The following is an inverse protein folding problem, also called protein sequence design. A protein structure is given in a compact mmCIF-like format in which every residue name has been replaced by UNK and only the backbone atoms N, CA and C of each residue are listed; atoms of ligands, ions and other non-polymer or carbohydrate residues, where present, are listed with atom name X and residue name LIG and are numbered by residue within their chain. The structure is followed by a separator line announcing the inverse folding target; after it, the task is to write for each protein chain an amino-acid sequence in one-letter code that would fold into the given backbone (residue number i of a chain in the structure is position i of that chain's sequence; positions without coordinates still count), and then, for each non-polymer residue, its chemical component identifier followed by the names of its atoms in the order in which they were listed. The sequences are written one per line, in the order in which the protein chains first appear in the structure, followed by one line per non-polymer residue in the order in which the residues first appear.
data_IF_721328454147
#
_entry.id   IF_721328454147
#
_cell.length_a   1.000
_cell.length_b   1.000
_cell.length_c   1.000
_cell.angle_alpha   90.00
_cell.angle_beta   90.00
_cell.angle_gamma   90.00
#
_symmetry.space_group_name_H-M   'P 1'
#
loop_
_entity.id
_entity.type
_entity.pdbx_description
1 polymer ?
#
# COMPACT_ATOMS: atom_id res chain seq x y z
N UNK A 1 -13.03 12.73 22.24
CA UNK A 1 -12.70 13.33 21.00
C UNK A 1 -13.88 12.49 19.95
N UNK A 2 -14.79 13.29 18.89
CA UNK A 2 -14.97 12.25 18.02
C UNK A 2 -14.48 11.42 17.10
N UNK A 3 -14.51 10.22 17.37
CA UNK A 3 -13.75 9.51 16.11
C UNK A 3 -13.37 9.77 14.43
N UNK A 4 -12.28 9.93 14.11
CA UNK A 4 -12.50 10.71 12.52
C UNK A 4 -12.44 9.15 11.53
N UNK A 5 -13.39 9.68 10.46
CA UNK A 5 -13.64 8.63 9.72
C UNK A 5 -12.36 8.33 8.52
N UNK A 6 -11.81 7.01 8.96
CA UNK A 6 -11.16 5.93 7.96
C UNK A 6 -11.61 5.44 6.77
N UNK A 7 -11.02 5.94 5.67
CA UNK A 7 -11.19 5.16 3.96
C UNK A 7 -10.32 4.15 4.18
N UNK A 8 -10.36 3.12 3.79
CA UNK A 8 -9.76 2.08 3.09
C UNK A 8 -9.61 1.84 1.82
N UNK A 9 -8.75 2.05 0.85
CA UNK A 9 -8.55 1.52 -0.60
C UNK A 9 -8.54 0.33 -0.98
N UNK A 10 -9.07 -0.71 -0.97
CA UNK A 10 -9.20 -1.76 -1.72
C UNK A 10 -9.24 -2.03 -3.10
N UNK A 11 -8.34 -2.14 -4.21
CA UNK A 11 -8.30 -2.89 -5.62
C UNK A 11 -8.76 -4.65 -5.82
N UNK A 12 -9.56 -4.84 -6.88
CA UNK A 12 -9.90 -6.01 -6.82
C UNK A 12 -10.35 -6.48 -8.38
N UNK A 13 -9.33 -7.28 -8.72
CA UNK A 13 -9.51 -8.48 -9.73
C UNK A 13 -9.32 -9.67 -9.85
N UNK A 14 -10.45 -10.39 -10.17
CA UNK A 14 -10.31 -12.17 -9.96
C UNK A 14 -9.84 -12.84 -8.82
N UNK A 15 -10.48 -12.03 -7.72
CA UNK A 15 -9.70 -11.79 -6.58
C UNK A 15 -10.73 -13.13 -5.11
N UNK A 16 -11.60 -13.94 -5.90
CA UNK A 16 -12.43 -14.99 -5.40
C UNK A 16 -11.84 -15.42 -4.14
N UNK A 17 -10.88 -15.99 -4.11
CA UNK A 17 -9.99 -16.71 -3.24
C UNK A 17 -9.25 -16.20 -2.09
N UNK A 18 -9.03 -14.96 -1.71
CA UNK A 18 -8.82 -14.39 -0.98
C UNK A 18 -9.22 -12.90 0.05
N UNK A 19 -10.30 -12.88 -1.14
CA UNK A 19 -10.86 -10.94 -0.91
C UNK A 19 -11.40 -11.33 0.03
N UNK A 20 -12.30 -12.29 0.71
CA UNK A 20 -13.16 -12.41 1.93
C UNK A 20 -12.16 -12.41 3.01
N UNK A 21 -10.87 -12.75 3.39
CA UNK A 21 -10.42 -12.40 4.55
C UNK A 21 -9.58 -11.46 4.29
N UNK A 22 -9.82 -10.70 3.14
CA UNK A 22 -9.43 -9.56 3.44
C UNK A 22 -10.27 -8.24 3.62
N UNK A 23 -11.41 -8.78 3.59
CA UNK A 23 -12.73 -7.91 3.71
C UNK A 23 -13.07 -7.86 5.27
N UNK A 24 -13.35 -9.11 5.73
CA UNK A 24 -13.20 -9.49 7.55
C UNK A 24 -12.38 -9.23 7.92
N UNK A 25 -10.83 -8.84 7.77
CA UNK A 25 -10.14 -8.37 8.46
C UNK A 25 -10.17 -6.56 8.48
N UNK A 26 -10.76 -5.85 7.55
CA UNK A 26 -10.91 -5.03 7.56
C UNK A 26 -12.19 -4.36 8.64
N UNK A 27 -13.29 -5.00 8.45
CA UNK A 27 -14.64 -4.99 9.02
C UNK A 27 -14.63 -5.37 10.44
N UNK A 28 -13.52 -6.39 10.76
CA UNK A 28 -13.09 -6.69 12.32
C UNK A 28 -11.88 -5.82 12.66
N UNK A 29 -11.77 -4.37 12.37
CA UNK A 29 -10.64 -3.81 13.22
C UNK A 29 -11.13 -3.58 14.15
N UNK A 30 -10.82 -2.46 15.49
CA UNK A 30 -10.66 -2.67 16.53
C UNK A 30 -11.20 -0.82 16.43
N UNK A 31 -10.49 -0.43 15.63
CA UNK A 31 -11.26 0.90 15.24
C UNK A 31 -12.52 0.94 14.19
N UNK A 32 -13.87 1.30 14.79
CA UNK A 32 -14.84 0.61 13.75
C UNK A 32 -15.17 2.12 13.39
N UNK A 33 -14.72 2.97 13.31
CA UNK A 33 -14.95 4.36 12.49
C UNK A 33 -14.48 4.35 10.91
N UNK A 34 -15.01 3.27 10.00
CA UNK A 34 -14.14 3.21 8.37
C UNK A 34 -15.20 2.92 8.13
N UNK A 35 -14.76 3.22 6.50
CA UNK A 35 -15.48 2.54 5.28
C UNK A 35 -14.42 1.90 4.32
N UNK A 36 -14.72 0.69 3.98
CA UNK A 36 -14.49 -0.03 3.07
C UNK A 36 -14.74 0.17 1.47
N UNK A 37 -13.83 0.99 0.91
CA UNK A 37 -14.09 0.80 -0.96
C UNK A 37 -13.07 0.21 -2.01
N UNK A 38 -14.09 -0.51 -1.97
CA UNK A 38 -13.65 -1.44 -3.11
C UNK A 38 -14.12 -0.99 -4.36
N UNK A 39 -12.59 -1.19 -5.60
CA UNK A 39 -12.71 -0.88 -6.82
C UNK A 39 -12.70 -1.88 -7.68
N UNK A 40 -13.48 -2.80 -8.26
CA UNK A 40 -13.05 -4.26 -8.55
C UNK A 40 -13.18 -3.88 -10.19
N UNK A 41 -11.75 -3.73 -11.00
CA UNK A 41 -11.01 -3.73 -12.04
C UNK A 41 -11.68 -4.31 -13.51
N UNK A 42 -13.37 -4.59 -13.49
CA UNK A 42 -13.25 -5.23 -14.47
C UNK A 42 -13.47 -7.18 -14.31
N UNK A 43 -13.58 -7.22 -13.12
CA UNK A 43 -13.13 -9.07 -12.84
C UNK A 43 -14.28 -9.48 -13.76
N UNK A 44 -13.53 -11.03 -14.12
CA UNK A 44 -14.37 -11.68 -15.57
C UNK A 44 -14.55 -12.98 -14.62
N UNK A 45 -14.39 -13.52 -13.34
CA UNK A 45 -15.17 -14.48 -12.10
C UNK A 45 -15.58 -14.17 -11.85
N UNK A 46 -16.87 -14.51 -11.81
CA UNK A 46 -18.63 -14.70 -11.16
C UNK A 46 -18.13 -14.59 -9.67
N UNK A 47 -17.22 -15.76 -9.39
CA UNK A 47 -17.51 -15.91 -7.41
C UNK A 47 -16.66 -14.79 -6.64
N UNK A 48 -16.08 -13.89 -7.57
CA UNK A 48 -15.79 -12.96 -7.22
C UNK A 48 -16.49 -11.35 -7.17
N UNK A 49 -17.37 -11.56 -8.08
CA UNK A 49 -18.36 -10.28 -8.31
C UNK A 49 -19.92 -10.66 -7.34
N UNK A 50 -20.21 -12.09 -6.46
CA UNK A 50 -21.03 -12.82 -6.29
C UNK A 50 -20.83 -12.07 -4.90
N UNK A 51 -19.27 -12.63 -4.21
CA UNK A 51 -18.54 -12.38 -3.11
C UNK A 51 -18.94 -10.53 -2.65
N UNK A 52 -18.49 -10.09 -3.77
CA UNK A 52 -18.30 -8.71 -3.37
C UNK A 52 -20.16 -8.07 -3.42
N UNK A 53 -20.60 -8.57 -4.54
CA UNK A 53 -22.22 -8.01 -3.45
C UNK A 53 -22.75 -8.67 -2.66
N UNK A 54 -22.19 -10.05 -2.09
CA UNK A 54 -22.45 -10.44 -0.66
C UNK A 54 -22.30 -9.64 0.05
N UNK A 55 -21.28 -8.88 0.26
CA UNK A 55 -20.55 -7.73 1.41
C UNK A 55 -21.49 -6.01 1.43
N UNK A 56 -21.58 -6.08 0.29
CA UNK A 56 -21.94 -4.89 0.04
C UNK A 56 -23.56 -4.73 0.67
N UNK A 57 -24.18 -5.95 1.09
CA UNK A 57 -25.79 -5.85 1.02
C UNK A 57 -25.28 -6.27 2.53
N UNK A 58 -24.37 -6.77 3.10
CA UNK A 58 -24.41 -7.52 4.87
C UNK A 58 -23.84 -6.36 5.65
N UNK A 59 -23.02 -5.33 5.12
CA UNK A 59 -22.38 -4.18 5.70
C UNK A 59 -22.51 -2.92 5.43
N UNK A 60 -22.98 -2.15 5.58
CA UNK A 60 -22.93 -0.49 4.98
C UNK A 60 -21.75 -0.31 5.34
N UNK A 61 -20.74 -0.24 6.01
CA UNK A 61 -19.48 0.17 5.81
C UNK A 61 -18.73 0.25 4.03
N UNK A 62 -19.34 -1.32 3.63
CA UNK A 62 -18.99 -1.70 2.47
C UNK A 62 -19.16 -1.16 1.15
N UNK A 63 -18.22 -0.12 0.24
CA UNK A 63 -18.63 -0.14 -1.08
C UNK A 63 -18.19 -0.14 -2.22
N UNK A 64 -18.83 -0.91 -3.35
CA UNK A 64 -18.19 -1.62 -4.30
C UNK A 64 -18.62 -1.02 -5.59
N UNK A 65 -17.48 -0.50 -6.67
CA UNK A 65 -17.70 0.35 -7.46
C UNK A 65 -16.88 -0.78 -8.86
N UNK A 66 -17.58 -1.36 -9.83
CA UNK A 66 -17.52 -2.19 -10.60
C UNK A 66 -17.07 -1.40 -11.99
N UNK A 67 -16.00 -1.30 -12.49
CA UNK A 67 -15.38 -0.74 -13.53
C UNK A 67 -15.66 -1.17 -14.79
N UNK A 68 -15.84 -0.43 -15.82
CA UNK A 68 -16.54 -1.27 -17.21
C UNK A 68 -15.05 -1.75 -17.90
N UNK A 69 -13.93 -1.60 -17.64
CA UNK A 69 -12.50 -2.42 -18.69
C UNK A 69 -11.58 -2.38 -17.55
N UNK A 70 -10.64 -3.51 -17.27
CA UNK A 70 -9.58 -3.51 -16.78
C UNK A 70 -7.96 -2.74 -16.75
N UNK A 71 -8.49 -1.55 -15.97
CA UNK A 71 -7.26 -0.29 -16.24
C UNK A 71 -5.77 -0.73 -15.19
N UNK A 72 -5.77 -1.29 -14.50
CA UNK A 72 -4.99 -1.55 -13.36
C UNK A 72 -5.08 -1.50 -12.24
N UNK A 73 -4.22 -2.04 -11.09
CA UNK A 73 -5.14 -2.02 -9.69
C UNK A 73 -4.53 -0.33 -9.37
N UNK A 74 -3.60 0.59 -9.94
CA UNK A 74 -3.77 2.21 -9.52
C UNK A 74 -5.28 2.58 -9.99
N UNK A 75 -5.52 2.81 -11.09
CA UNK A 75 -6.53 2.79 -11.14
C UNK A 75 -7.68 3.05 -10.82
N UNK A 76 -8.10 1.63 -9.95
CA UNK A 76 -9.04 0.81 -9.20
C UNK A 76 -8.94 1.89 -7.92
N UNK A 77 -7.53 1.76 -7.65
CA UNK A 77 -6.77 2.58 -6.10
C UNK A 77 -7.53 4.41 -6.11
N UNK A 78 -7.58 4.50 -7.09
CA UNK A 78 -7.67 5.74 -7.36
C UNK A 78 -9.13 6.13 -7.89
N UNK A 79 -9.89 5.75 -8.07
CA UNK A 79 -11.49 5.50 -7.77
C UNK A 79 -12.05 5.39 -6.51
N UNK A 80 -11.42 4.23 -5.82
CA UNK A 80 -11.72 4.36 -4.73
C UNK A 80 -11.21 5.76 -3.47
N UNK A 81 -9.96 5.87 -3.92
CA UNK A 81 -9.63 7.69 -3.15
C UNK A 81 -10.41 8.96 -3.62
N UNK A 82 -11.19 8.87 -4.92
CA UNK A 82 -12.16 9.81 -5.20
C UNK A 82 -13.19 9.74 -4.37
N UNK A 83 -13.84 8.56 -3.68
CA UNK A 83 -15.14 7.97 -3.56
C UNK A 83 -15.03 8.50 -2.14
N UNK A 84 -13.58 8.40 -1.59
CA UNK A 84 -13.34 8.73 -0.39
C UNK A 84 -13.86 9.43 0.89
N UNK A 85 -14.40 9.63 1.88
CA UNK A 85 -14.67 10.48 2.99
C UNK A 85 -14.11 10.95 4.17
N UNK A 86 -13.35 9.84 4.14
CA UNK A 86 -12.39 9.67 5.57
C UNK A 86 -11.64 10.72 5.70
N UNK A 87 -10.96 11.18 6.71
CA UNK A 87 -10.06 12.10 6.95
C UNK A 87 -9.07 11.43 6.62
N UNK A 88 -8.50 10.12 7.10
CA UNK A 88 -7.55 9.09 6.89
C UNK A 88 -7.73 8.39 5.62
N UNK A 89 -6.80 8.19 5.02
CA UNK A 89 -6.60 6.80 3.64
C UNK A 89 -5.08 5.99 4.04
N UNK A 90 -6.49 4.49 4.23
CA UNK A 90 -5.24 3.22 4.21
C UNK A 90 -5.61 2.10 3.05
N UNK A 91 -4.27 1.70 2.97
CA UNK A 91 -4.61 0.86 1.83
C UNK A 91 -4.63 -1.02 2.22
N UNK A 92 -5.21 -1.35 1.65
CA UNK A 92 -5.29 -2.73 1.95
C UNK A 92 -5.34 -3.25 0.28
N UNK A 93 -4.60 -4.51 -0.53
CA UNK A 93 -4.90 -5.64 -1.53
C UNK A 93 -5.87 -6.59 -1.15
N UNK A 94 -6.11 -6.84 -2.22
CA UNK A 94 -7.75 -8.12 -2.17
C UNK A 94 -7.08 -9.46 -1.11
N UNK A 95 -5.37 -9.74 -1.23
CA UNK A 95 -5.05 -10.80 -1.26
C UNK A 95 -3.76 -10.80 -0.27
N UNK A 96 -4.08 -9.52 1.00
CA UNK A 96 -3.19 -8.83 2.25
C UNK A 96 -4.51 -9.19 3.49
N UNK A 97 -3.83 -9.18 4.74
CA UNK A 97 -4.49 -8.99 6.08
C UNK A 97 -4.60 -8.23 6.58
N UNK A 98 -4.91 -7.50 7.90
CA UNK A 98 -4.65 -6.59 8.67
C UNK A 98 -4.78 -7.68 10.18
N UNK A 99 -3.79 -7.17 11.28
CA UNK A 99 -3.88 -7.00 12.11
C UNK A 99 -5.42 -6.11 12.76
N UNK A 100 -5.78 -7.30 14.00
CA UNK A 100 -6.97 -6.09 14.61
C UNK A 100 -7.02 -5.06 14.86
N UNK A 101 -5.67 -4.44 15.62
CA UNK A 101 -5.75 -3.70 16.20
C UNK A 101 -5.08 -2.21 15.10
N UNK A 102 -4.68 -2.45 13.79
CA UNK A 102 -3.88 -2.15 13.13
C UNK A 102 -3.98 -0.28 13.11
N UNK A 103 -5.68 0.02 12.68
CA UNK A 103 -6.18 0.95 12.30
C UNK A 103 -5.89 2.10 13.89
N UNK A 104 -6.58 1.38 14.52
CA UNK A 104 -6.09 2.08 16.48
C UNK A 104 -4.83 2.59 16.63
N UNK A 105 -3.71 1.75 16.46
CA UNK A 105 -2.71 1.66 16.56
C UNK A 105 -1.90 2.69 16.05
N UNK A 106 -2.19 2.89 14.71
CA UNK A 106 -1.58 3.91 13.49
C UNK A 106 -2.26 5.39 14.13
N UNK A 107 -3.59 5.28 14.31
CA UNK A 107 -4.23 6.60 14.36
C UNK A 107 -4.12 7.20 16.07
N UNK A 108 -3.54 7.00 16.76
CA UNK A 108 -3.11 7.17 18.22
C UNK A 108 -1.59 7.01 17.79
N UNK A 109 -0.90 6.78 17.07
CA UNK A 109 0.46 7.16 16.78
C UNK A 109 0.69 7.99 15.40
N UNK A 110 -0.34 8.51 14.62
CA UNK A 110 -0.25 9.90 13.89
C UNK A 110 -0.87 11.16 14.74
N UNK A 111 -1.68 10.69 15.81
CA UNK A 111 -2.40 12.05 16.99
C UNK A 111 -1.46 12.19 17.91
N UNK A 112 -0.55 11.53 18.33
CA UNK A 112 0.44 11.86 18.84
C UNK A 112 1.82 12.63 18.37
N UNK A 113 1.73 12.62 17.25
CA UNK A 113 2.90 13.18 16.42
C UNK A 113 1.97 14.14 15.33
N UNK A 114 2.29 15.55 15.97
CA UNK A 114 1.93 16.52 15.08
C UNK A 114 2.23 16.86 13.50
N UNK A 115 3.23 15.99 13.26
CA UNK A 115 3.70 16.41 12.06
C UNK A 115 3.85 15.17 11.51
N UNK A 116 3.09 14.07 11.66
CA UNK A 116 2.85 12.99 10.72
C UNK A 116 1.46 12.50 9.89
N UNK A 117 2.18 13.07 8.70
CA UNK A 117 0.81 12.99 7.65
C UNK A 117 0.83 11.71 7.46
N UNK A 118 1.80 10.96 7.19
CA UNK A 118 2.11 9.09 6.92
C UNK A 118 2.84 8.64 7.61
N UNK A 119 1.28 7.37 8.50
CA UNK A 119 2.51 6.37 8.67
C UNK A 119 2.28 4.90 8.52
N UNK A 120 3.05 4.57 8.10
CA UNK A 120 3.08 2.71 7.90
C UNK A 120 3.60 2.08 9.03
N UNK A 121 3.56 0.84 9.13
CA UNK A 121 4.24 -0.45 9.91
C UNK A 121 5.10 -1.14 9.25
N UNK A 122 5.63 -2.08 10.11
CA UNK A 122 6.29 -3.42 9.84
C UNK A 122 4.97 -4.26 9.45
N UNK A 123 5.34 -5.90 8.41
CA UNK A 123 4.93 -6.66 8.52
C UNK A 123 5.21 -8.09 8.06
N UNK A 124 4.59 -8.83 8.29
CA UNK A 124 5.01 -10.57 8.29
C UNK A 124 4.74 -10.54 6.87
N UNK A 125 5.75 -11.45 6.30
CA UNK A 125 5.10 -12.27 4.95
C UNK A 125 4.94 -13.93 4.85
N UNK A 126 3.79 -13.75 4.05
CA UNK A 126 3.08 -15.82 4.41
C UNK A 126 3.15 -15.89 2.85
N UNK A 127 3.01 -17.12 2.79
CA UNK A 127 2.83 -17.58 1.64
C UNK A 127 1.45 -17.75 0.92
N UNK A 128 1.12 -18.24 0.07
CA UNK A 128 0.01 -18.55 -0.31
C UNK A 128 -1.26 -19.50 0.63
N UNK A 129 -0.48 -20.11 1.48
CA UNK A 129 -1.32 -21.31 2.34
C UNK A 129 -1.64 -20.41 3.47
N UNK A 130 -1.01 -18.98 3.65
CA UNK A 130 -0.76 -18.10 5.22
C UNK A 130 0.13 -18.69 6.32
N UNK A 131 1.11 -19.48 5.66
CA UNK A 131 1.99 -19.92 6.15
C UNK A 131 3.53 -18.59 6.45
N UNK A 132 3.89 -18.37 7.67
CA UNK A 132 4.93 -17.56 7.60
C UNK A 132 6.03 -17.63 7.17
N UNK A 133 6.49 -16.71 6.50
CA UNK A 133 8.19 -16.82 5.70
C UNK A 133 9.09 -15.66 6.05
N UNK A 134 8.54 -14.86 7.21
CA UNK A 134 9.49 -13.88 7.19
C UNK A 134 8.83 -12.35 7.83
N UNK A 135 9.52 -11.31 7.98
CA UNK A 135 9.40 -10.00 8.62
C UNK A 135 9.78 -9.02 7.35
N UNK A 136 9.42 -8.12 7.43
CA UNK A 136 9.43 -6.61 6.79
C UNK A 136 9.76 -5.78 7.83
N UNK A 137 11.06 -5.44 8.04
CA UNK A 137 11.05 -4.47 9.28
C UNK A 137 10.60 -3.01 8.97
N UNK A 138 9.96 -1.84 9.72
CA UNK A 138 9.82 -0.81 9.26
C UNK A 138 11.13 -0.12 10.20
N UNK A 139 11.84 1.05 9.22
CA UNK A 139 12.41 2.27 9.69
C UNK A 139 11.46 3.11 10.71
N UNK A 140 11.82 3.41 11.61
CA UNK A 140 10.77 4.31 12.58
C UNK A 140 10.66 5.67 12.07
N UNK A 141 11.38 6.04 10.85
CA UNK A 141 11.55 7.54 9.90
C UNK A 141 12.22 6.93 8.84
N UNK A 142 11.13 7.68 8.14
CA UNK A 142 11.88 7.72 6.52
C UNK A 142 11.69 8.93 5.92
N UNK A 143 12.79 9.80 5.30
CA UNK A 143 13.07 10.80 4.58
C UNK A 143 12.53 10.69 3.14
N UNK A 144 12.23 11.71 2.73
CA UNK A 144 11.83 11.89 1.18
C UNK A 144 13.29 11.57 0.06
N UNK A 145 14.35 11.57 0.85
CA UNK A 145 15.35 11.19 0.43
C UNK A 145 15.62 9.37 0.19
N UNK A 146 15.51 9.07 1.58
CA UNK A 146 15.58 7.48 1.81
C UNK A 146 14.37 6.70 0.88
N UNK A 147 13.47 7.01 0.89
CA UNK A 147 12.22 6.42 0.01
C UNK A 147 12.53 6.94 -1.13
N UNK A 148 13.20 7.99 -1.67
CA UNK A 148 13.61 8.34 -3.51
C UNK A 148 14.65 6.80 -3.61
N UNK A 149 15.75 6.76 -2.65
CA UNK A 149 16.65 5.70 -3.06
C UNK A 149 16.09 3.85 -3.17
N UNK A 150 14.86 3.99 -2.19
CA UNK A 150 14.41 2.60 -1.91
C UNK A 150 13.18 2.85 -1.68
N UNK A 151 11.98 2.41 -1.78
CA UNK A 151 10.80 2.00 -1.04
C UNK A 151 10.69 1.13 -0.37
N UNK A 152 10.60 1.65 0.58
CA UNK A 152 10.44 1.27 2.16
C UNK A 152 8.86 0.90 2.73
N UNK A 153 7.94 1.72 1.94
CA UNK A 153 6.30 1.39 2.80
C UNK A 153 6.42 0.39 1.72
N UNK A 154 5.67 -0.28 2.66
CA UNK A 154 4.16 -1.98 1.96
C UNK A 154 3.08 -0.97 1.75
N UNK A 155 2.72 -1.25 0.48
CA UNK A 155 1.15 -0.68 0.08
C UNK A 155 0.54 -0.85 1.49
N UNK A 156 0.25 -2.33 1.69
CA UNK A 156 -0.61 -2.47 3.07
C UNK A 156 -0.52 -1.90 4.60
N UNK A 157 0.69 -0.92 4.63
CA UNK A 157 0.53 -1.07 5.81
C UNK A 157 0.48 0.60 6.12
N UNK A 158 -0.03 0.99 4.90
CA UNK A 158 0.18 2.34 4.32
C UNK A 158 -0.82 3.26 5.27
N UNK A 159 -0.75 4.36 5.93
CA UNK A 159 -1.94 5.02 5.93
C UNK A 159 -1.73 6.44 6.10
N UNK A 160 -2.60 7.28 5.33
CA UNK A 160 -2.39 9.16 5.46
C UNK A 160 -2.91 10.15 5.54
N UNK A 161 -2.80 10.99 6.39
CA UNK A 161 -3.49 12.35 6.76
C UNK A 161 -3.93 12.79 5.56
N UNK A 162 -5.14 13.04 5.10
CA UNK A 162 -5.86 14.39 3.90
C UNK A 162 -6.23 15.76 4.18
N UNK A 163 -6.13 15.70 5.55
CA UNK A 163 -6.17 17.15 6.29
C UNK A 163 -5.47 18.38 6.14
N UNK A 164 -4.02 17.85 6.03
CA UNK A 164 -3.11 19.06 5.50
C UNK A 164 -2.70 18.98 4.28
N UNK A 165 -3.01 18.31 3.43
CA UNK A 165 -2.51 18.55 1.89
C UNK A 165 -3.77 17.72 0.80
N UNK A 166 -4.53 17.07 1.48
CA UNK A 166 -6.27 16.78 0.26
C UNK A 166 -5.74 14.99 0.01
N UNK A 167 -5.90 14.72 -0.87
CA UNK A 167 -5.96 13.35 -1.24
C UNK A 167 -5.16 13.68 -2.35
N UNK A 168 -4.11 12.34 -2.32
CA UNK A 168 -3.23 11.93 -3.19
C UNK A 168 -3.66 10.91 -4.13
N UNK A 169 -3.47 10.83 -5.57
CA UNK A 169 -3.62 9.95 -6.54
C UNK A 169 -2.51 9.46 -7.10
N UNK A 170 -2.62 8.15 -7.21
CA UNK A 170 -1.60 6.94 -8.18
C UNK A 170 -1.06 7.42 -9.75
N UNK A 171 0.02 7.70 -10.06
CA UNK A 171 0.55 7.82 -11.19
C UNK A 171 -0.36 6.75 -12.37
N UNK A 172 -0.65 7.02 -13.40
CA UNK A 172 -0.84 6.14 -14.61
C UNK A 172 0.23 4.91 -15.20
N UNK A 173 0.67 4.22 -14.12
CA UNK A 173 2.09 3.50 -14.41
C UNK A 173 1.45 2.29 -13.82
N UNK A 174 1.95 1.09 -14.62
CA UNK A 174 0.83 -0.16 -14.49
C UNK A 174 1.80 -0.82 -13.00
N UNK A 175 3.03 -0.24 -12.69
CA UNK A 175 3.40 -1.06 -11.71
C UNK A 175 4.58 0.37 -10.61
N UNK A 176 4.68 0.26 -9.38
CA UNK A 176 5.03 1.18 -8.71
C UNK A 176 4.05 2.63 -8.29
N UNK A 177 2.74 2.28 -8.55
CA UNK A 177 2.22 3.55 -8.04
C UNK A 177 2.07 3.78 -6.67
N UNK A 178 1.81 3.15 -5.88
CA UNK A 178 2.32 3.14 -4.40
C UNK A 178 3.65 3.69 -4.07
N UNK A 179 4.45 3.39 -4.67
CA UNK A 179 6.22 4.09 -4.51
C UNK A 179 5.57 5.38 -5.29
N UNK A 180 5.17 6.01 -5.66
CA UNK A 180 5.29 7.21 -6.70
C UNK A 180 4.13 8.27 -5.91
N UNK A 181 3.08 7.26 -5.43
CA UNK A 181 2.07 8.26 -4.33
C UNK A 181 2.63 8.37 -2.98
N UNK A 182 3.34 7.54 -2.02
CA UNK A 182 4.59 8.15 -1.26
C UNK A 182 4.92 9.40 -1.25
N UNK A 183 5.94 8.77 -2.46
CA UNK A 183 6.59 9.92 -2.96
C UNK A 183 6.15 11.38 -3.42
N UNK A 184 4.73 11.58 -3.50
CA UNK A 184 4.03 12.36 -3.56
C UNK A 184 3.63 13.14 -2.70
N UNK A 185 3.63 12.38 -1.65
CA UNK A 185 2.96 12.68 -0.16
C UNK A 185 4.04 13.52 0.32
N UNK A 186 5.19 12.85 0.54
CA UNK A 186 6.46 12.83 1.44
C UNK A 186 6.75 14.16 0.14
N UNK A 187 7.08 14.52 -0.66
CA UNK A 187 7.37 16.26 -1.90
C UNK A 187 6.82 17.30 -0.51
N UNK A 188 5.70 17.02 0.21
CA UNK A 188 4.75 18.19 1.08
C UNK A 188 5.20 18.10 2.78
N UNK A 189 4.90 16.93 3.10
CA UNK A 189 5.17 16.26 4.62
C UNK A 189 7.03 15.95 4.81
N UNK A 190 7.68 15.85 4.10
CA UNK A 190 9.13 15.55 3.69
C UNK A 190 9.34 14.27 4.83
N UNK A 191 8.65 13.93 6.00
CA UNK A 191 9.01 12.38 6.60
C UNK A 191 7.88 11.73 6.67
N UNK A 192 7.85 10.61 7.07
CA UNK A 192 7.29 9.24 6.96
C UNK A 192 7.41 8.64 8.46
N UNK A 193 6.32 8.64 9.28
CA UNK A 193 6.96 7.38 10.30
C UNK A 193 6.52 5.87 10.74
N UNK A 194 7.78 5.28 10.82
CA UNK A 194 7.03 3.57 10.54
C UNK A 194 7.26 3.34 12.16
N UNK A 195 6.27 2.12 12.14
CA UNK A 195 5.69 1.71 13.24
C UNK A 195 6.84 0.02 13.44
N UNK A 196 7.60 -0.22 14.14
CA UNK A 196 8.50 -1.23 14.05
C UNK A 196 7.34 -2.81 14.32
N UNK A 197 6.16 -2.30 14.93
CA UNK A 197 5.26 -3.81 15.31
C UNK A 197 4.57 -3.86 14.27
N UNK A 198 4.59 -4.90 13.49
CA UNK A 198 4.24 -5.73 12.47
C UNK A 198 2.39 -5.91 12.85
N UNK A 199 2.11 -5.00 11.68
CA UNK A 199 0.56 -4.73 12.26
C UNK A 199 -0.22 -4.95 10.81
N UNK A 200 0.32 -5.86 9.63
CA UNK A 200 -0.48 -6.82 8.80
C UNK A 200 0.53 -7.89 8.01
N UNK A 201 -0.44 -8.86 7.09
CA UNK A 201 0.37 -9.55 6.56
C UNK A 201 0.03 -9.62 5.54
N UNK A 202 1.73 -9.57 4.76
CA UNK A 202 1.66 -9.44 2.75
C UNK A 202 1.64 -11.03 2.79
N UNK A 203 0.82 -11.31 1.36
CA UNK A 203 0.41 -12.89 1.10
C UNK A 203 1.43 -12.86 -0.76
N UNK A 204 1.85 -13.45 -0.38
CA UNK A 204 3.26 -13.82 -1.47
C UNK A 204 2.40 -15.06 -2.25
N UNK A 205 1.67 -14.32 -3.26
CA UNK A 205 1.18 -15.17 -4.27
C UNK A 205 1.93 -15.68 -5.82
N UNK A 206 1.50 -16.70 -6.11
CA UNK A 206 2.64 -17.25 -7.85
C UNK A 206 1.93 -16.40 -8.99
N UNK A 207 0.83 -15.65 -8.66
CA UNK A 207 0.22 -14.70 -9.56
C UNK A 207 0.46 -12.94 -9.64
N UNK A 208 1.20 -13.06 -8.16
CA UNK A 208 1.64 -11.45 -7.57
C UNK A 208 2.95 -10.81 -8.42
N UNK A 209 2.34 -9.36 -8.99
CA UNK A 209 3.08 -8.41 -9.74
C UNK A 209 4.41 -8.25 -9.68
N UNK A 210 4.52 -8.58 -8.11
CA UNK A 210 5.97 -7.47 -8.37
C UNK A 210 7.32 -9.07 -8.44
N UNK A 211 7.05 -9.79 -8.81
CA UNK A 211 7.57 -11.33 -8.96
C UNK A 211 8.69 -11.00 -10.30
N UNK A 212 8.18 -10.73 -11.18
CA UNK A 212 9.44 -10.06 -12.51
C UNK A 212 10.07 -8.78 -12.24
N UNK A 213 11.46 -9.05 -11.85
CA UNK A 213 12.38 -8.10 -10.96
C UNK A 213 12.72 -7.61 -12.05
N UNK A 214 13.29 -7.82 -13.03
CA UNK A 214 14.04 -7.00 -14.62
C UNK A 214 13.07 -5.76 -14.87
N UNK A 215 11.52 -6.47 -14.76
CA UNK A 215 10.99 -5.27 -15.84
C UNK A 215 10.57 -4.57 -15.09
N UNK A 216 10.77 -4.46 -13.54
CA UNK A 216 10.19 -3.56 -12.41
C UNK A 216 11.62 -2.20 -12.79
N UNK A 217 12.68 -2.62 -13.43
CA UNK A 217 14.11 -1.26 -13.50
C UNK A 217 13.13 0.04 -14.58
N UNK A 218 12.62 -0.22 -15.58
CA UNK A 218 11.71 0.30 -16.64
C UNK A 218 10.81 1.49 -15.54
N UNK A 219 9.91 0.69 -14.91
CA UNK A 219 9.08 1.52 -13.63
C UNK A 219 9.29 2.07 -13.13
N UNK A 220 10.82 1.47 -11.93
CA UNK A 220 11.17 2.87 -11.51
C UNK A 220 12.08 3.68 -12.39
N UNK A 221 11.81 3.90 -13.20
CA UNK A 221 12.57 4.77 -14.15
C UNK A 221 10.97 6.02 -14.41
N UNK A 222 10.32 5.34 -14.90
CA UNK A 222 9.06 5.95 -14.81
C UNK A 222 8.49 6.36 -13.73
N UNK A 223 8.94 6.26 -12.25
CA UNK A 223 8.37 7.17 -11.28
C UNK A 223 9.63 8.20 -11.31
N UNK A 224 10.52 8.00 -11.36
CA UNK A 224 11.41 9.39 -11.35
C UNK A 224 10.98 10.39 -12.45
N UNK A 225 10.35 10.04 -13.57
CA UNK A 225 9.52 11.22 -14.69
C UNK A 225 8.68 11.84 -13.51
N UNK A 226 7.36 10.80 -13.96
CA UNK A 226 6.38 11.16 -12.92
C UNK A 226 5.97 12.18 -12.37
N UNK A 227 7.28 12.00 -10.85
CA UNK A 227 7.13 12.34 -9.23
C UNK A 227 8.25 13.67 -9.57
N UNK A 228 9.56 13.49 -9.82
CA UNK A 228 10.45 14.02 -10.00
C UNK A 228 10.26 15.08 -11.33
N UNK A 229 10.02 14.47 -12.44
CA UNK A 229 9.98 15.36 -13.55
C UNK A 229 11.18 15.35 -14.52
N UNK A 230 11.97 13.84 -14.57
CA UNK A 230 13.11 13.84 -14.55
C UNK A 230 13.35 13.34 -16.05
N UNK A 231 13.91 14.03 -16.94
CA UNK A 231 13.93 12.76 -18.02
C UNK A 231 14.91 11.70 -18.50
N UNK A 232 14.02 11.18 -19.32
CA UNK A 232 14.24 9.34 -19.62
C UNK A 232 16.36 9.47 -19.29
N UNK A 233 16.77 9.92 -19.81
CA UNK A 233 18.30 9.57 -19.72
C UNK A 233 18.56 10.08 -18.09
N UNK A 234 17.97 10.83 -17.65
CA UNK A 234 18.34 11.76 -15.68
C UNK A 234 17.79 10.28 -15.34
N UNK A 235 16.69 9.58 -15.46
CA UNK A 235 16.02 8.80 -14.95
C UNK A 235 17.13 7.28 -14.88
N UNK A 236 17.33 6.92 -15.83
CA UNK A 236 18.06 5.81 -16.01
C UNK A 236 19.50 6.09 -15.46
N UNK A 237 19.90 7.27 -15.21
CA UNK A 237 21.68 7.65 -14.94
C UNK A 237 21.42 7.46 -13.37
N UNK A 238 20.09 8.18 -12.91
CA UNK A 238 20.03 7.74 -11.52
C UNK A 238 19.80 6.43 -10.42
N UNK A 239 18.93 5.58 -11.62
CA UNK A 239 18.75 4.13 -11.73
C UNK A 239 20.02 3.35 -11.07
N UNK A 240 21.22 3.77 -12.18
CA UNK A 240 22.33 3.20 -12.43
C UNK A 240 23.15 3.47 -11.23
N UNK A 241 23.63 4.60 -11.04
CA UNK A 241 24.66 5.23 -10.05
C UNK A 241 24.10 5.87 -8.68
N UNK A 242 22.73 5.54 -8.53
CA UNK A 242 22.12 5.98 -6.69
C UNK A 242 21.23 4.58 -6.51
N UNK A 243 19.89 4.19 -6.90
CA UNK A 243 19.12 3.14 -7.11
C UNK A 243 20.10 1.93 -6.70
N UNK A 244 20.60 1.57 -7.89
CA UNK A 244 20.89 -0.37 -7.80
C UNK A 244 22.18 -0.04 -7.14
N UNK A 245 23.15 0.83 -6.44
CA UNK A 245 24.16 0.53 -5.84
C UNK A 245 23.40 0.16 -4.07
N UNK A 246 22.72 1.44 -3.90
CA UNK A 246 21.80 1.32 -2.29
C UNK A 246 21.16 -0.15 -2.36
N UNK A 247 20.30 -0.76 -3.43
CA UNK A 247 19.49 -1.98 -3.57
C UNK A 247 20.95 -2.94 -3.38
N UNK A 248 22.11 -3.26 -3.89
CA UNK A 248 23.08 -4.00 -3.74
C UNK A 248 23.48 -4.12 -2.34
N UNK A 249 24.03 -2.57 -1.73
CA UNK A 249 24.39 -2.93 -0.52
C UNK A 249 23.93 -3.35 0.75
N UNK A 250 22.13 -3.04 0.35
CA UNK A 250 20.92 -3.58 1.26
C UNK A 250 21.08 -5.37 1.18
N UNK A 251 21.39 -5.60 0.11
CA UNK A 251 21.53 -7.18 -0.13
C UNK A 251 22.40 -7.69 0.68
N UNK A 252 23.85 -7.33 0.69
CA UNK A 252 25.00 -7.50 0.93
C UNK A 252 24.95 -7.64 2.59
N UNK A 253 24.22 -6.69 2.98
CA UNK A 253 24.39 -6.34 4.57
C UNK A 253 23.34 -7.16 5.12
N UNK A 254 21.79 -7.90 4.42
CA UNK A 254 21.32 -8.29 4.73
C UNK A 254 21.34 -9.90 4.47
N UNK A 255 22.35 -9.84 4.07
CA UNK A 255 22.81 -11.61 3.72
C UNK A 255 24.19 -12.08 4.69
N UNK A 256 24.95 -10.76 4.47
CA UNK A 256 25.90 -10.80 5.91
C UNK A 256 25.25 -11.45 7.66
N UNK A 257 24.18 -10.40 7.52
CA UNK A 257 23.69 -10.18 9.00
C UNK A 257 22.55 -11.80 9.04
N UNK A 258 22.48 -12.31 8.29
CA UNK A 258 22.05 -14.00 8.42
C UNK A 258 22.84 -15.03 8.32
N UNK A 259 24.41 -14.87 8.16
CA UNK A 259 25.40 -15.67 7.82
C UNK A 259 25.75 -15.46 9.71
N UNK A 260 25.87 -14.28 10.08
CA UNK A 260 25.74 -14.46 11.73
C UNK A 260 24.97 -14.95 12.85
N UNK A 261 23.79 -14.77 12.30
CA UNK A 261 22.69 -15.81 13.48
C UNK A 261 22.49 -17.38 12.40
#
# INVERSE_FOLDING_TARGET
MQQELVSVIMPSYNASKYIGESIDCILNQTYQNLELLITDDHSTDSETLELLKSYQKKDSRVKIFFMPENNGAGFARNNSIQEAKGRYIAFCDSDDRWFPEKLQKQLEYMQSHDDCCLCFSSYLVCDASGQHKGIVIAPSRLTLTELKHDNKIGCLTAIYDTKPYGKFYMPTIRKRQDWALFLNIMKKCHVAYGMVEPLAYYRKTPEGLSRKKFKLISYNAKVYQHVFGYSVLCSYLYLIFIFLPTYFTKKVVNWIANIRR
#
